data_IF_476884614055
#
_entry.id   IF_476884614055
#
_cell.length_a   1.000
_cell.length_b   1.000
_cell.length_c   1.000
_cell.angle_alpha   90.00
_cell.angle_beta   90.00
_cell.angle_gamma   90.00
#
_symmetry.space_group_name_H-M   'P 1'
#
loop_
_entity.id
_entity.type
_entity.pdbx_description
1 polymer ?
#
# COMPACT_ATOMS: atom_id res chain seq x y z
N UNK A 1 -30.63 -12.49 49.01
CA UNK A 1 -29.49 -12.42 48.36
C UNK A 1 -29.11 -11.57 46.97
N UNK A 2 -28.46 -10.33 47.44
CA UNK A 2 -28.64 -9.16 46.06
C UNK A 2 -27.10 -9.81 45.50
N UNK A 3 -27.41 -10.37 43.92
CA UNK A 3 -26.45 -10.14 42.96
C UNK A 3 -26.35 -8.91 42.05
N UNK A 4 -25.24 -7.84 42.52
CA UNK A 4 -25.19 -6.99 41.98
C UNK A 4 -24.54 -7.06 40.70
N UNK A 5 -25.04 -7.49 39.37
CA UNK A 5 -24.18 -7.47 38.06
C UNK A 5 -24.04 -6.19 37.98
N UNK A 6 -22.73 -5.50 37.23
CA UNK A 6 -22.55 -4.73 36.95
C UNK A 6 -23.46 -3.87 35.52
N UNK A 7 -24.23 -2.96 35.98
CA UNK A 7 -24.73 -2.02 35.34
C UNK A 7 -23.87 -1.48 34.23
N UNK A 8 -23.22 -2.20 32.55
CA UNK A 8 -22.66 -1.67 32.38
C UNK A 8 -23.51 -0.82 30.92
N UNK A 9 -24.23 0.37 31.61
CA UNK A 9 -24.58 1.29 30.58
C UNK A 9 -24.25 2.58 31.39
N UNK A 10 -23.37 3.56 30.55
CA UNK A 10 -23.09 4.69 30.14
C UNK A 10 -21.88 5.00 30.85
N UNK A 11 -21.07 4.84 29.92
CA UNK A 11 -19.45 5.66 29.88
C UNK A 11 -19.32 6.04 28.82
N UNK A 12 -19.92 6.49 27.63
CA UNK A 12 -19.83 7.68 26.76
C UNK A 12 -20.65 8.72 26.77
N UNK A 13 -20.17 9.76 28.14
CA UNK A 13 -20.19 10.80 27.82
C UNK A 13 -19.29 11.44 26.26
N UNK A 14 -19.99 12.73 26.37
CA UNK A 14 -19.48 13.01 24.94
C UNK A 14 -18.43 13.79 25.49
N UNK A 15 -17.55 13.34 25.55
CA UNK A 15 -16.03 14.44 25.44
C UNK A 15 -15.15 14.55 23.70
N UNK A 16 -15.22 15.45 23.58
CA UNK A 16 -14.95 16.24 22.23
C UNK A 16 -13.76 15.99 21.57
N UNK A 17 -13.62 15.53 20.76
CA UNK A 17 -12.88 15.48 19.68
C UNK A 17 -11.91 14.37 19.18
N UNK A 18 -12.09 13.15 19.64
CA UNK A 18 -11.37 12.24 19.59
C UNK A 18 -11.73 11.54 17.97
N UNK A 19 -10.93 11.82 17.22
CA UNK A 19 -11.07 10.89 16.01
C UNK A 19 -11.13 9.77 15.98
N UNK A 20 -12.39 9.06 15.86
CA UNK A 20 -12.51 7.62 15.84
C UNK A 20 -11.23 6.91 15.63
N UNK A 21 -10.74 5.72 16.37
CA UNK A 21 -9.49 4.78 15.90
C UNK A 21 -10.03 4.68 14.35
N UNK A 22 -9.34 4.69 13.25
CA UNK A 22 -9.74 4.31 12.10
C UNK A 22 -9.72 2.61 12.08
N UNK A 23 -11.27 2.84 11.48
CA UNK A 23 -11.99 1.31 11.31
C UNK A 23 -10.93 0.02 10.91
N UNK A 24 -10.71 -0.82 11.44
CA UNK A 24 -10.55 -2.04 11.12
C UNK A 24 -10.57 -2.40 9.28
N UNK A 25 -11.30 -1.59 8.78
CA UNK A 25 -11.07 -1.44 7.62
C UNK A 25 -10.50 -0.93 6.45
N UNK A 26 -10.02 0.63 7.08
CA UNK A 26 -9.39 1.70 6.58
C UNK A 26 -7.84 1.17 6.93
N UNK A 27 -7.41 0.60 7.73
CA UNK A 27 -6.15 -0.40 7.78
C UNK A 27 -5.88 -1.14 6.85
N UNK A 28 -6.56 -1.71 6.80
CA UNK A 28 -6.72 -2.62 6.07
C UNK A 28 -6.54 -2.23 4.37
N UNK A 29 -7.63 -1.24 3.95
CA UNK A 29 -7.44 -0.54 2.54
C UNK A 29 -6.25 -0.22 2.09
N UNK A 30 -5.38 0.67 3.43
CA UNK A 30 -4.34 1.71 3.16
C UNK A 30 -2.99 0.44 2.76
N UNK A 31 -3.13 -0.47 3.57
CA UNK A 31 -2.06 -1.78 3.55
C UNK A 31 -2.59 -2.54 2.07
N UNK A 32 -3.62 -2.42 1.33
CA UNK A 32 -3.77 -2.82 -0.09
C UNK A 32 -3.50 -1.88 -1.06
N UNK A 33 -3.70 -0.31 -0.74
CA UNK A 33 -3.35 0.73 -1.65
C UNK A 33 -1.69 0.72 -1.56
N UNK A 34 -1.04 0.38 -0.98
CA UNK A 34 0.57 0.24 -0.85
C UNK A 34 0.78 -1.13 -1.92
N UNK A 35 0.12 -2.41 -1.33
CA UNK A 35 0.90 -3.09 -2.31
C UNK A 35 0.28 -3.14 -3.78
N UNK A 36 -0.74 -2.63 -4.21
CA UNK A 36 -1.32 -2.18 -4.98
C UNK A 36 -0.33 -1.62 -5.97
N UNK A 37 0.16 -0.16 -5.20
CA UNK A 37 1.10 0.37 -5.69
C UNK A 37 2.87 -0.55 -5.93
N UNK A 38 2.89 -1.52 -5.17
CA UNK A 38 4.26 -1.80 -5.27
C UNK A 38 4.68 -3.00 -6.60
N UNK A 39 2.72 -3.48 -6.93
CA UNK A 39 2.38 -4.55 -7.87
C UNK A 39 2.54 -3.28 -9.29
N UNK A 40 1.70 -2.22 -9.46
CA UNK A 40 1.86 -1.40 -10.68
C UNK A 40 3.30 -1.37 -10.71
N UNK A 41 4.51 -0.73 -10.01
CA UNK A 41 5.79 -0.67 -10.51
C UNK A 41 6.53 -1.87 -10.73
N UNK A 42 6.37 -3.20 -10.03
CA UNK A 42 6.37 -3.90 -10.97
C UNK A 42 6.25 -4.28 -12.55
N UNK A 43 5.32 -3.52 -13.16
CA UNK A 43 5.18 -3.80 -14.48
C UNK A 43 5.25 -2.46 -15.39
N UNK A 44 5.81 -1.75 -14.42
CA UNK A 44 6.81 -0.66 -15.19
C UNK A 44 7.92 -0.87 -16.05
N UNK A 45 8.02 -0.33 -17.13
CA UNK A 45 9.79 -0.20 -17.52
C UNK A 45 10.45 0.55 -16.92
N UNK A 46 12.06 0.33 -17.12
CA UNK A 46 13.36 0.81 -16.74
C UNK A 46 13.26 2.03 -16.43
N UNK A 47 13.30 2.41 -17.47
CA UNK A 47 13.51 4.22 -17.67
C UNK A 47 11.38 5.01 -17.08
N UNK A 48 10.66 4.25 -16.43
CA UNK A 48 9.71 5.16 -16.04
C UNK A 48 10.27 4.86 -14.03
N UNK A 49 10.71 3.67 -14.26
CA UNK A 49 11.38 3.76 -12.85
C UNK A 49 12.84 4.35 -12.46
N UNK A 50 13.17 5.01 -13.45
CA UNK A 50 14.07 6.53 -13.72
C UNK A 50 13.68 7.85 -13.22
N UNK A 51 12.34 7.78 -13.99
CA UNK A 51 11.64 8.48 -13.76
C UNK A 51 10.92 9.12 -12.01
N UNK A 52 10.97 8.29 -11.27
CA UNK A 52 10.14 8.17 -10.01
C UNK A 52 11.62 8.05 -9.38
N UNK A 53 11.33 9.35 -8.71
CA UNK A 53 12.81 9.50 -7.60
C UNK A 53 12.59 8.28 -6.11
N UNK A 54 12.88 6.78 -6.39
CA UNK A 54 12.89 5.83 -5.49
C UNK A 54 14.38 5.44 -4.92
N UNK A 55 13.93 5.28 -3.71
CA UNK A 55 15.02 4.56 -2.70
C UNK A 55 15.62 3.35 -3.09
N UNK A 56 16.79 3.05 -3.35
CA UNK A 56 17.58 2.23 -3.74
C UNK A 56 16.98 0.68 -3.21
N UNK A 57 16.51 0.99 -1.91
CA UNK A 57 15.96 -0.67 -1.60
C UNK A 57 14.53 -0.71 -1.99
N UNK A 58 13.66 -0.05 -2.68
CA UNK A 58 12.96 -0.35 -3.43
C UNK A 58 12.89 -0.50 -5.21
N UNK A 59 13.79 0.40 -5.66
CA UNK A 59 14.12 -0.01 -6.84
C UNK A 59 15.03 -1.43 -7.00
N UNK A 60 15.54 -1.94 -6.18
CA UNK A 60 16.22 -3.16 -6.17
C UNK A 60 14.74 -4.22 -5.83
N UNK A 61 14.19 -4.29 -5.12
CA UNK A 61 12.64 -4.97 -4.77
C UNK A 61 11.85 -5.35 -6.07
N UNK A 62 11.89 -4.31 -6.49
CA UNK A 62 10.80 -4.27 -7.94
C UNK A 62 11.51 -4.93 -8.82
N UNK A 63 13.09 -4.65 -8.97
CA UNK A 63 13.77 -5.91 -10.40
C UNK A 63 13.73 -7.04 -9.71
N UNK A 64 13.98 -7.00 -8.55
CA UNK A 64 14.11 -8.87 -7.81
C UNK A 64 12.59 -9.66 -8.59
N UNK A 65 11.37 -8.32 -7.92
CA UNK A 65 10.19 -9.10 -8.17
C UNK A 65 9.87 -9.35 -9.56
N UNK A 66 10.56 -8.47 -10.69
CA UNK A 66 10.24 -9.33 -12.22
C UNK A 66 11.25 -10.62 -12.52
N UNK A 67 12.09 -10.37 -11.73
CA UNK A 67 12.80 -12.00 -11.97
C UNK A 67 12.54 -13.30 -11.38
N UNK A 68 11.71 -13.07 -10.45
CA UNK A 68 11.02 -14.03 -9.80
C UNK A 68 9.83 -15.09 -10.95
N UNK A 69 10.69 -16.08 -10.86
CA UNK A 69 9.02 -16.44 -11.88
C UNK A 69 7.86 -17.76 -10.91
N UNK A 70 8.52 -17.41 -9.77
CA UNK A 70 7.46 -18.31 -8.44
C UNK A 70 6.44 -17.35 -8.27
N UNK A 71 5.29 -17.65 -8.66
CA UNK A 71 3.80 -16.93 -7.79
C UNK A 71 4.03 -16.58 -6.96
N UNK A 72 4.49 -17.35 -5.80
CA UNK A 72 4.38 -17.19 -4.29
C UNK A 72 5.35 -16.10 -3.99
N UNK A 73 6.60 -16.07 -4.14
CA UNK A 73 7.52 -15.59 -3.77
C UNK A 73 7.50 -14.08 -4.52
N UNK A 74 6.83 -14.10 -6.06
CA UNK A 74 6.31 -12.61 -5.86
C UNK A 74 5.46 -11.80 -5.29
N UNK A 75 4.46 -12.82 -4.83
CA UNK A 75 3.31 -11.88 -3.78
C UNK A 75 4.20 -11.56 -2.58
N UNK A 76 4.73 -12.30 -1.91
CA UNK A 76 5.76 -11.83 -0.47
C UNK A 76 6.95 -10.90 -1.09
N UNK A 77 7.58 -10.86 -2.42
CA UNK A 77 8.30 -9.57 -2.54
C UNK A 77 7.07 -8.24 -2.53
N UNK A 78 6.26 -7.92 -3.27
CA UNK A 78 5.19 -7.12 -3.21
C UNK A 78 4.62 -6.78 -1.94
N UNK A 79 4.38 -7.71 -1.27
CA UNK A 79 3.89 -7.24 0.32
C UNK A 79 5.35 -6.49 0.87
N UNK A 80 6.99 -7.29 0.73
CA UNK A 80 7.64 -6.33 1.42
C UNK A 80 8.44 -4.98 0.56
N UNK A 81 7.77 -4.51 -0.82
CA UNK A 81 7.30 -3.46 -1.40
C UNK A 81 6.43 -3.14 -0.76
N UNK A 82 5.40 -3.52 -0.11
CA UNK A 82 4.39 -2.30 -0.30
C UNK A 82 4.06 -2.15 1.34
N UNK A 83 5.75 -2.90 2.53
CA UNK A 83 6.10 -2.67 3.36
C UNK A 83 7.26 -1.11 3.23
N UNK A 84 7.93 -1.39 2.59
CA UNK A 84 9.02 -0.38 1.73
C UNK A 84 8.81 1.16 1.53
N UNK A 85 6.79 1.16 0.94
CA UNK A 85 6.49 2.57 0.91
C UNK A 85 5.89 2.99 2.16
N UNK A 86 5.76 2.20 3.17
CA UNK A 86 5.20 3.03 4.56
C UNK A 86 6.02 3.57 5.05
N UNK A 87 7.13 3.94 4.62
CA UNK A 87 8.47 4.81 4.99
C UNK A 87 8.97 5.85 3.99
N UNK A 88 8.13 6.04 2.95
CA UNK A 88 8.42 6.74 2.02
C UNK A 88 7.05 7.00 1.09
N UNK A 89 7.30 8.50 0.45
CA UNK A 89 6.40 9.28 0.28
C UNK A 89 5.81 8.66 -1.18
N UNK A 90 4.49 7.72 -0.53
CA UNK A 90 3.90 7.57 -1.89
C UNK A 90 3.11 8.26 -2.73
N UNK A 91 3.03 9.93 -2.07
CA UNK A 91 2.12 10.63 -2.92
C UNK A 91 2.86 10.95 -4.39
N UNK A 92 4.07 11.10 -4.83
CA UNK A 92 4.80 11.19 -6.01
C UNK A 92 4.57 10.46 -7.32
N UNK A 93 4.45 8.92 -6.37
CA UNK A 93 4.48 7.62 -7.30
C UNK A 93 3.33 7.39 -7.74
N UNK A 94 1.96 7.65 -6.88
CA UNK A 94 1.04 7.51 -6.76
C UNK A 94 0.21 8.53 -8.11
N UNK A 95 0.60 9.51 -8.01
CA UNK A 95 0.44 10.62 -8.83
C UNK A 95 1.10 10.07 -10.98
N UNK A 96 2.56 9.85 -10.37
CA UNK A 96 2.79 9.10 -11.80
C UNK A 96 2.26 7.71 -12.52
N UNK A 97 1.80 6.98 -11.22
CA UNK A 97 0.96 5.78 -11.84
C UNK A 97 -0.10 5.72 -12.19
N UNK A 98 -0.86 6.65 -11.87
CA UNK A 98 -2.16 7.41 -12.32
C UNK A 98 -2.06 7.70 -13.91
N UNK A 99 -1.33 8.48 -14.08
CA UNK A 99 -0.58 8.83 -15.02
C UNK A 99 -0.50 8.07 -16.29
N UNK A 100 0.26 7.05 -16.10
CA UNK A 100 0.55 5.81 -16.25
C UNK A 100 -0.33 5.10 -17.03
N UNK A 101 -1.85 4.85 -15.83
CA UNK A 101 -2.93 4.50 -16.07
C UNK A 101 -3.63 4.75 -16.85
N UNK A 102 -3.76 6.31 -16.99
CA UNK A 102 -4.49 7.21 -17.84
C UNK A 102 -3.86 6.73 -19.39
N UNK A 103 -2.79 6.64 -19.75
CA UNK A 103 -2.26 6.52 -20.75
C UNK A 103 -1.47 4.89 -21.16
N UNK A 104 -2.12 4.18 -21.02
CA UNK A 104 -1.51 2.62 -21.05
C UNK A 104 -0.83 2.72 -22.62
N UNK A 105 0.50 2.91 -22.35
CA UNK A 105 1.26 3.03 -23.36
C UNK A 105 1.22 1.65 -24.48
N UNK A 106 0.58 1.62 -25.48
CA UNK A 106 0.53 0.91 -26.27
C UNK A 106 1.95 0.65 -27.14
N UNK A 107 2.91 -0.09 -26.45
CA UNK A 107 3.83 -0.99 -26.88
C UNK A 107 4.23 -1.95 -26.65
N UNK A 108 3.53 -2.58 -27.98
CA UNK A 108 3.91 -4.17 -27.75
C UNK A 108 4.67 -4.43 -28.48
N UNK A 109 6.17 -4.92 -27.80
CA UNK A 109 7.08 -5.12 -28.66
C UNK A 109 7.02 -5.20 -30.19
N UNK A 110 7.40 -5.36 -31.24
CA UNK A 110 7.42 -5.10 -32.87
C UNK A 110 8.29 -6.24 -32.73
#
# INVERSE_FOLDING_TARGET
MKRQGPDNSSFFEDEEGIEAPPSRTRLKKDDHARQDIGERLTRLSDKELERIDLSDEIRDAVIFARKISSHGAKKREIKHIGALLRHVDTAPIEKMLDHISQYPNRKKDE
#
